data_IF_660057305047
#
_entry.id   IF_660057305047
#
_cell.length_a   1.000
_cell.length_b   1.000
_cell.length_c   1.000
_cell.angle_alpha   90.00
_cell.angle_beta   90.00
_cell.angle_gamma   90.00
#
_symmetry.space_group_name_H-M   'P 1'
#
loop_
_entity.id
_entity.type
_entity.pdbx_description
1 polymer ?
#
# COMPACT_ATOMS: atom_id res chain seq x y z
N UNK A 1 -31.17 -36.24 -19.49
CA UNK A 1 -31.73 -35.19 -19.15
C UNK A 1 -32.96 -35.08 -17.99
N UNK A 2 -33.90 -36.55 -17.92
CA UNK A 2 -34.49 -36.15 -16.58
C UNK A 2 -33.66 -36.16 -15.34
N UNK A 3 -32.76 -37.08 -15.39
CA UNK A 3 -31.91 -36.93 -13.90
C UNK A 3 -31.58 -35.37 -13.40
N UNK A 4 -30.73 -34.56 -15.04
CA UNK A 4 -30.74 -33.03 -14.33
C UNK A 4 -31.76 -32.18 -14.15
N UNK A 5 -32.77 -32.67 -14.21
CA UNK A 5 -34.29 -31.45 -13.93
C UNK A 5 -34.53 -31.91 -12.91
N UNK A 6 -34.22 -33.24 -11.90
CA UNK A 6 -34.64 -33.25 -11.24
C UNK A 6 -33.95 -32.85 -9.66
N UNK A 7 -32.22 -33.11 -10.06
CA UNK A 7 -31.33 -32.20 -8.87
C UNK A 7 -31.51 -30.72 -9.10
N UNK A 8 -31.93 -29.86 -10.32
CA UNK A 8 -32.13 -28.68 -10.31
C UNK A 8 -33.51 -28.09 -8.96
N UNK A 9 -34.25 -29.19 -9.49
CA UNK A 9 -35.32 -28.85 -8.92
C UNK A 9 -35.27 -29.22 -7.22
N UNK A 10 -34.78 -30.10 -7.16
CA UNK A 10 -34.54 -30.30 -5.81
C UNK A 10 -33.73 -29.10 -5.29
N UNK A 11 -33.01 -28.66 -5.71
CA UNK A 11 -31.60 -27.54 -5.29
C UNK A 11 -32.44 -26.12 -5.07
N UNK A 12 -33.31 -25.78 -6.21
CA UNK A 12 -34.24 -25.02 -5.98
C UNK A 12 -35.23 -24.65 -5.04
N UNK A 13 -35.90 -26.26 -4.68
CA UNK A 13 -36.44 -26.44 -3.71
C UNK A 13 -35.82 -26.17 -2.51
N UNK A 14 -34.99 -26.61 -2.00
CA UNK A 14 -33.73 -26.02 -0.97
C UNK A 14 -33.88 -24.80 -0.89
N UNK A 15 -33.05 -24.78 -1.76
CA UNK A 15 -32.58 -22.76 -1.86
C UNK A 15 -34.01 -21.91 -0.75
N UNK A 16 -35.08 -22.12 -1.85
CA UNK A 16 -36.33 -21.54 -1.07
C UNK A 16 -36.83 -21.89 -0.33
N UNK A 17 -36.98 -23.00 0.69
CA UNK A 17 -37.05 -23.40 1.93
C UNK A 17 -35.98 -22.95 2.98
N UNK A 18 -34.65 -22.96 2.37
CA UNK A 18 -33.50 -22.24 3.11
C UNK A 18 -33.77 -20.29 3.43
N UNK A 19 -34.23 -19.41 2.39
CA UNK A 19 -34.57 -18.40 2.48
C UNK A 19 -35.78 -18.18 3.57
N UNK A 20 -36.95 -19.10 3.53
CA UNK A 20 -38.05 -18.96 3.72
C UNK A 20 -38.32 -19.30 5.31
N UNK A 21 -36.96 -20.14 6.18
CA UNK A 21 -36.64 -20.16 7.37
C UNK A 21 -35.71 -19.36 7.90
N UNK A 22 -34.77 -18.58 7.04
CA UNK A 22 -34.14 -17.74 7.65
C UNK A 22 -34.54 -16.95 8.17
N UNK A 23 -34.26 -16.04 9.26
CA UNK A 23 -34.85 -15.25 10.30
C UNK A 23 -34.24 -14.30 9.65
N UNK A 24 -35.01 -13.18 8.89
CA UNK A 24 -34.83 -11.82 8.76
C UNK A 24 -33.33 -11.00 9.32
N UNK A 25 -32.99 -11.63 10.60
CA UNK A 25 -31.76 -11.22 11.24
C UNK A 25 -30.84 -11.74 10.62
N UNK A 26 -30.52 -13.12 10.16
CA UNK A 26 -29.63 -13.60 9.30
C UNK A 26 -29.62 -13.41 8.12
N UNK A 27 -30.43 -12.68 7.46
CA UNK A 27 -30.19 -11.62 6.06
C UNK A 27 -29.86 -10.19 6.44
N UNK A 28 -30.14 -9.94 7.73
CA UNK A 28 -29.45 -8.70 7.34
C UNK A 28 -27.99 -8.98 7.96
N UNK A 29 -27.63 -10.33 8.31
CA UNK A 29 -26.39 -10.05 8.77
C UNK A 29 -25.17 -10.74 7.15
N UNK A 30 -26.33 -10.91 6.41
CA UNK A 30 -25.40 -11.65 5.01
C UNK A 30 -25.40 -10.06 4.22
N UNK A 31 -26.59 -9.13 4.53
CA UNK A 31 -26.55 -8.19 3.76
C UNK A 31 -25.35 -6.87 4.63
N UNK A 32 -25.41 -7.21 5.78
CA UNK A 32 -23.98 -6.74 6.61
C UNK A 32 -22.83 -6.86 6.27
N UNK A 33 -22.61 -8.54 5.78
CA UNK A 33 -21.63 -9.38 5.48
C UNK A 33 -21.05 -9.20 3.98
N UNK A 34 -22.19 -8.44 3.13
CA UNK A 34 -21.46 -7.26 1.58
C UNK A 34 -20.66 -6.14 1.85
N UNK A 35 -19.60 -6.19 2.22
CA UNK A 35 -18.33 -5.86 2.13
C UNK A 35 -19.12 -3.92 1.85
N UNK A 36 -19.17 -3.64 3.14
CA UNK A 36 -18.92 -2.10 3.39
C UNK A 36 -17.82 -1.67 3.38
N UNK A 37 -17.39 -1.58 2.18
CA UNK A 37 -15.65 -0.91 1.84
C UNK A 37 -15.45 0.07 2.65
N UNK A 38 -14.20 -0.91 3.39
CA UNK A 38 -13.10 -0.14 4.61
C UNK A 38 -13.05 1.69 4.47
N UNK A 39 -13.41 2.38 4.94
CA UNK A 39 -13.32 4.08 5.36
C UNK A 39 -12.15 4.17 5.15
N UNK A 40 -10.51 3.61 5.30
CA UNK A 40 -9.45 3.58 4.89
C UNK A 40 -9.55 3.73 3.08
N UNK A 41 -9.55 2.48 2.97
CA UNK A 41 -9.75 1.95 1.13
C UNK A 41 -10.50 3.00 0.58
N UNK A 42 -11.67 3.47 1.08
CA UNK A 42 -12.46 4.54 0.00
C UNK A 42 -11.17 6.08 0.22
N UNK A 43 -10.62 6.49 1.66
CA UNK A 43 -10.18 7.55 1.27
C UNK A 43 -8.93 7.11 0.55
N UNK A 44 -8.22 6.27 0.18
CA UNK A 44 -7.29 6.02 -0.42
C UNK A 44 -7.82 5.58 -1.94
N UNK A 45 -8.59 5.46 -2.14
CA UNK A 45 -8.75 5.21 -3.65
C UNK A 45 -9.41 6.39 -4.17
N UNK A 46 -10.12 6.96 -3.14
CA UNK A 46 -10.67 8.94 -4.18
C UNK A 46 -9.13 9.66 -3.81
N UNK A 47 -7.96 9.45 -3.03
CA UNK A 47 -6.95 9.58 -2.88
C UNK A 47 -6.21 10.12 -4.05
N UNK A 48 -5.92 8.48 -4.62
CA UNK A 48 -4.95 8.58 -5.94
C UNK A 48 -5.83 8.99 -7.43
N UNK A 49 -7.31 9.24 -7.36
CA UNK A 49 -8.01 9.84 -8.31
C UNK A 49 -8.16 11.47 -8.47
N UNK A 50 -7.63 12.16 -7.09
CA UNK A 50 -7.76 13.49 -6.76
C UNK A 50 -6.84 13.94 -6.46
N UNK A 51 -5.01 13.19 -6.76
CA UNK A 51 -4.01 13.50 -6.14
C UNK A 51 -3.38 14.53 -7.88
N UNK A 52 -2.50 14.95 -6.87
CA UNK A 52 -2.04 16.37 -7.96
C UNK A 52 -0.47 16.10 -7.75
N UNK A 53 0.16 16.25 -9.18
CA UNK A 53 1.59 15.98 -9.46
C UNK A 53 2.26 16.67 -8.11
N UNK A 54 3.60 16.13 -7.36
CA UNK A 54 4.72 16.60 -6.69
C UNK A 54 5.05 18.15 -7.44
N UNK A 55 4.74 19.10 -7.24
CA UNK A 55 5.09 20.52 -7.49
C UNK A 55 6.47 20.60 -7.44
N UNK A 56 7.44 21.24 -7.96
CA UNK A 56 8.79 22.04 -8.24
C UNK A 56 8.98 22.29 -6.38
N UNK A 57 8.33 22.79 -5.88
CA UNK A 57 8.43 23.62 -4.65
C UNK A 57 8.80 22.07 -3.82
N UNK A 58 8.05 21.01 -3.73
CA UNK A 58 7.92 19.77 -3.13
C UNK A 58 9.51 19.09 -3.26
N UNK A 59 9.43 18.53 -4.82
CA UNK A 59 10.57 18.21 -5.08
C UNK A 59 11.64 18.86 -4.76
N UNK A 60 12.32 20.12 -5.01
CA UNK A 60 13.56 20.61 -4.54
C UNK A 60 13.48 20.65 -2.91
N UNK A 61 12.57 20.42 -1.95
CA UNK A 61 12.07 20.62 -0.41
C UNK A 61 12.71 18.88 -0.62
N UNK A 62 12.60 18.10 -1.17
CA UNK A 62 12.95 17.09 -0.67
C UNK A 62 14.31 16.12 -1.44
N UNK A 63 15.04 17.16 -2.77
CA UNK A 63 16.65 17.28 -2.89
C UNK A 63 17.31 17.70 -1.61
N UNK A 64 16.49 18.94 -1.28
CA UNK A 64 17.01 19.15 0.06
C UNK A 64 17.24 18.35 1.52
N UNK A 65 16.44 17.62 1.49
CA UNK A 65 16.36 16.54 2.61
C UNK A 65 17.18 15.36 2.34
N UNK A 66 17.10 15.44 0.84
CA UNK A 66 18.48 14.10 0.40
C UNK A 66 19.57 14.35 0.59
N UNK A 67 19.91 15.66 0.31
CA UNK A 67 21.50 16.56 -0.10
C UNK A 67 21.40 16.56 1.59
N UNK A 68 21.43 16.50 2.81
CA UNK A 68 21.53 16.51 4.00
C UNK A 68 21.64 15.06 4.84
N UNK A 69 21.02 14.49 3.92
CA UNK A 69 21.24 12.70 4.42
C UNK A 69 22.52 12.49 3.43
N UNK A 70 22.88 12.96 2.65
CA UNK A 70 23.91 12.69 1.31
C UNK A 70 25.27 12.21 2.17
N UNK A 71 25.54 12.07 3.05
CA UNK A 71 26.72 11.86 4.17
C UNK A 71 26.11 10.31 4.72
N UNK A 72 25.01 10.15 4.62
CA UNK A 72 24.42 8.43 5.40
C UNK A 72 24.77 7.79 4.19
N UNK A 73 25.28 6.38 4.98
CA UNK A 73 25.24 5.21 3.76
C UNK A 73 23.80 4.29 3.72
N UNK A 74 23.29 4.35 2.62
CA UNK A 74 22.43 3.59 1.79
C UNK A 74 22.71 1.83 2.47
N UNK A 75 23.43 1.32 3.13
CA UNK A 75 23.70 0.06 3.07
C UNK A 75 22.75 -0.95 3.68
N UNK A 76 22.54 -1.94 3.75
CA UNK A 76 21.31 -3.08 4.09
C UNK A 76 21.16 -2.52 5.54
N UNK A 77 22.32 -2.43 6.42
CA UNK A 77 22.52 -2.36 8.09
C UNK A 77 21.64 -0.96 8.21
N UNK A 78 22.17 0.48 7.78
CA UNK A 78 21.76 1.07 8.24
C UNK A 78 20.66 1.66 7.19
N UNK A 79 20.01 1.13 6.05
CA UNK A 79 19.12 1.56 5.27
C UNK A 79 17.44 2.11 6.07
N UNK A 80 17.52 0.97 7.09
CA UNK A 80 16.36 1.47 7.83
C UNK A 80 16.06 3.12 8.38
N UNK A 81 17.75 3.10 9.13
CA UNK A 81 17.47 4.26 10.29
C UNK A 81 17.25 5.75 9.15
N UNK A 82 18.41 5.63 8.13
CA UNK A 82 18.19 6.44 7.40
C UNK A 82 16.65 6.41 6.43
N UNK A 83 16.17 6.14 6.32
CA UNK A 83 14.70 6.09 5.70
C UNK A 83 14.36 6.94 6.57
N UNK A 84 13.86 6.25 7.63
CA UNK A 84 13.56 6.77 8.61
C UNK A 84 13.35 8.61 8.97
N UNK A 85 14.81 8.64 9.15
CA UNK A 85 15.62 9.75 9.20
C UNK A 85 14.92 10.88 8.21
N UNK A 86 14.90 10.55 6.66
CA UNK A 86 14.74 11.30 5.39
C UNK A 86 12.67 11.02 6.12
N UNK A 87 12.22 10.37 6.13
CA UNK A 87 11.09 10.85 6.14
C UNK A 87 10.60 11.61 7.22
N UNK A 88 11.05 11.49 8.27
CA UNK A 88 11.10 12.43 9.27
C UNK A 88 11.44 13.76 8.94
N UNK A 89 12.15 14.38 7.96
CA UNK A 89 12.75 15.21 7.89
C UNK A 89 11.90 15.63 6.45
N UNK A 90 11.33 14.92 5.66
CA UNK A 90 10.29 15.35 4.96
C UNK A 90 8.78 15.73 5.39
N UNK A 91 8.82 15.28 6.64
CA UNK A 91 7.52 15.91 7.33
C UNK A 91 6.43 14.78 7.02
N UNK A 92 6.84 13.72 6.86
CA UNK A 92 6.02 12.11 7.28
C UNK A 92 5.76 11.53 8.63
N UNK A 93 4.70 11.66 9.27
CA UNK A 93 4.63 10.47 10.57
C UNK A 93 5.11 9.08 10.27
N UNK A 94 6.51 8.42 9.82
CA UNK A 94 6.91 7.46 9.92
C UNK A 94 6.95 6.66 10.99
N UNK A 95 6.55 6.08 11.67
CA UNK A 95 7.07 5.80 12.80
C UNK A 95 8.52 4.32 12.72
N UNK A 96 8.10 3.56 11.92
CA UNK A 96 8.91 2.57 11.77
C UNK A 96 9.84 2.05 10.24
N UNK A 97 10.64 1.97 10.13
CA UNK A 97 11.17 0.94 8.96
C UNK A 97 11.91 -0.11 9.11
N UNK A 98 11.72 -1.31 7.99
CA UNK A 98 11.94 -2.32 8.19
C UNK A 98 12.54 -3.12 6.65
N UNK A 99 14.06 -3.70 6.78
CA UNK A 99 14.08 -4.24 5.68
C UNK A 99 14.22 -5.79 5.72
N UNK A 100 13.21 -6.57 5.31
CA UNK A 100 12.69 -7.85 5.56
C UNK A 100 13.22 -8.47 4.29
N UNK A 101 13.43 -9.97 4.75
CA UNK A 101 13.43 -11.11 2.99
C UNK A 101 12.34 -10.90 2.58
N UNK A 102 12.09 -10.41 1.62
CA UNK A 102 10.74 -10.61 0.21
C UNK A 102 9.30 -11.41 0.84
N UNK A 103 8.40 -10.79 0.94
CA UNK A 103 7.30 -11.53 1.52
C UNK A 103 6.67 -12.65 0.59
N UNK A 104 7.19 -12.50 -1.01
CA UNK A 104 7.30 -12.77 -1.68
C UNK A 104 8.12 -14.02 -1.85
N UNK A 105 7.40 -15.76 -1.96
CA UNK A 105 8.63 -16.51 -1.67
C UNK A 105 9.52 -16.86 -2.97
N UNK A 106 9.57 -16.63 -4.41
CA UNK A 106 10.21 -16.88 -5.06
C UNK A 106 11.14 -15.77 -5.03
N UNK A 107 10.78 -14.42 -5.02
CA UNK A 107 11.57 -13.25 -4.75
C UNK A 107 12.47 -13.30 -3.48
N UNK A 108 11.85 -14.05 -1.94
CA UNK A 108 12.89 -14.58 -0.96
C UNK A 108 13.79 -15.38 -1.27
N UNK A 109 13.76 -16.12 -1.99
CA UNK A 109 14.60 -17.14 -2.27
C UNK A 109 16.01 -16.74 -3.07
N UNK A 110 15.88 -15.75 -3.95
CA UNK A 110 16.15 -14.62 -4.96
C UNK A 110 17.27 -13.74 -3.96
N UNK A 111 17.29 -13.91 -2.77
CA UNK A 111 17.90 -13.09 -1.56
C UNK A 111 17.14 -11.24 -1.80
N UNK A 112 15.92 -11.03 -2.73
CA UNK A 112 15.67 -9.92 -2.54
C UNK A 112 14.92 -9.52 -1.10
N UNK A 113 14.88 -8.54 -0.82
CA UNK A 113 14.17 -7.51 0.72
C UNK A 113 12.87 -6.78 0.21
N UNK A 114 12.26 -6.78 1.05
CA UNK A 114 11.02 -5.72 0.93
C UNK A 114 11.37 -4.84 2.29
N UNK A 115 11.08 -3.24 1.36
CA UNK A 115 11.03 -1.93 2.57
C UNK A 115 9.72 -2.13 3.43
N UNK A 116 9.80 -2.41 4.63
CA UNK A 116 8.36 -1.83 5.21
C UNK A 116 8.69 -0.97 5.61
N UNK A 117 7.20 0.08 5.61
CA UNK A 117 7.28 1.42 6.61
C UNK A 117 6.00 1.32 7.04
N UNK A 118 5.84 1.90 8.36
CA UNK A 118 4.86 1.56 9.50
C UNK A 118 4.28 3.23 9.62
N UNK A 119 3.41 3.48 9.48
CA UNK A 119 3.14 5.05 9.14
C UNK A 119 1.60 5.43 10.16
N UNK A 120 1.37 6.74 10.92
CA UNK A 120 0.35 6.78 11.16
C UNK A 120 -0.61 7.54 9.69
N UNK A 121 -1.78 7.34 9.53
CA UNK A 121 -2.29 8.02 8.24
C UNK A 121 -3.80 8.76 9.02
N UNK A 122 -3.63 9.57 9.95
CA UNK A 122 -4.97 10.56 10.06
C UNK A 122 -5.65 11.01 9.14
N UNK A 123 -7.12 11.56 9.18
CA UNK A 123 -7.40 11.96 8.27
C UNK A 123 -7.41 13.26 7.45
N UNK A 124 -6.41 14.19 8.45
CA UNK A 124 -5.80 14.99 7.61
C UNK A 124 -4.36 14.87 6.41
N UNK A 125 -4.31 13.73 6.69
CA UNK A 125 -3.13 12.89 5.76
C UNK A 125 -3.79 12.76 4.57
N UNK A 126 -3.38 13.15 3.02
CA UNK A 126 -3.29 12.64 1.96
C UNK A 126 -2.49 11.61 1.38
N UNK A 127 -2.87 11.29 0.12
CA UNK A 127 -1.91 9.59 -0.36
C UNK A 127 -0.94 10.40 -0.70
N UNK A 128 -0.75 11.83 -0.71
CA UNK A 128 0.21 12.55 -1.72
C UNK A 128 1.53 11.91 -0.86
N UNK A 129 1.61 11.52 0.79
CA UNK A 129 2.13 11.19 1.71
C UNK A 129 3.05 9.86 0.64
N UNK A 130 2.47 9.06 0.22
CA UNK A 130 3.08 7.70 -0.60
C UNK A 130 4.24 8.19 -1.80
N UNK A 131 3.56 8.90 -2.19
CA UNK A 131 4.46 10.16 -3.54
C UNK A 131 6.13 10.12 -1.93
N UNK A 132 6.28 10.65 -1.62
CA UNK A 132 7.58 10.97 -1.00
C UNK A 132 7.76 9.82 -0.13
N UNK A 133 7.06 8.64 0.05
CA UNK A 133 8.07 7.42 0.59
C UNK A 133 8.16 6.73 -0.80
N UNK A 134 7.13 6.76 -1.69
CA UNK A 134 8.12 6.13 -3.11
C UNK A 134 9.41 6.95 -3.63
N UNK A 135 9.40 8.25 -3.82
CA UNK A 135 10.61 8.98 -3.89
C UNK A 135 12.15 8.72 -3.35
N UNK A 136 12.07 8.45 -1.67
CA UNK A 136 12.69 7.93 -0.67
C UNK A 136 13.22 6.85 -0.53
N UNK A 137 12.63 5.95 -1.49
CA UNK A 137 12.70 4.85 -1.70
C UNK A 137 13.49 4.32 -2.94
N UNK A 138 13.26 5.18 -4.02
CA UNK A 138 13.39 5.12 -5.33
C UNK A 138 14.75 5.83 -4.71
N UNK A 139 15.46 6.89 -4.47
CA UNK A 139 16.46 7.44 -3.76
C UNK A 139 17.56 6.13 -3.34
N UNK A 140 16.84 6.06 -2.27
CA UNK A 140 17.78 4.66 -1.19
C UNK A 140 18.02 3.24 -1.90
N UNK A 141 17.33 2.74 -2.74
CA UNK A 141 17.81 1.93 -3.64
C UNK A 141 18.58 1.51 -4.76
N UNK A 142 18.37 2.74 -5.70
CA UNK A 142 19.94 3.66 -6.24
C UNK A 142 21.00 3.34 -5.92
N UNK A 143 21.27 3.78 -4.46
CA UNK A 143 22.34 4.38 -3.90
C UNK A 143 22.73 2.73 -3.00
N UNK A 144 21.63 1.84 -2.57
CA UNK A 144 22.21 0.44 -1.68
C UNK A 144 22.68 -0.24 -2.60
N UNK A 145 23.52 -0.96 -1.68
CA UNK A 145 24.22 -2.67 -2.14
C UNK A 145 23.51 -3.68 -2.39
N UNK A 146 22.36 -3.39 -2.21
CA UNK A 146 21.74 -4.87 -1.57
C UNK A 146 20.20 -4.59 -2.88
N UNK A 147 19.53 -5.55 -2.65
CA UNK A 147 18.62 -5.95 -4.07
C UNK A 147 16.78 -6.21 -3.50
N UNK A 148 16.57 -5.08 -3.56
CA UNK A 148 14.62 -4.71 -3.29
C UNK A 148 13.51 -5.05 -4.31
N UNK A 149 12.85 -5.63 -3.38
CA UNK A 149 11.48 -6.34 -4.54
C UNK A 149 10.64 -5.15 -4.49
N UNK A 150 9.81 -4.76 -3.31
CA UNK A 150 9.22 -4.12 -2.89
C UNK A 150 8.99 -2.93 -1.82
N UNK A 151 8.91 -1.71 -1.37
CA UNK A 151 8.41 -0.97 -0.74
C UNK A 151 6.57 -1.29 -0.28
N UNK A 152 6.31 -1.80 0.59
CA UNK A 152 4.80 -1.64 1.90
C UNK A 152 4.83 -0.20 2.35
N UNK A 153 3.91 0.77 2.31
CA UNK A 153 3.22 1.22 3.20
C UNK A 153 2.09 0.82 3.94
N UNK A 154 2.78 0.74 5.27
CA UNK A 154 1.74 0.42 6.18
C UNK A 154 0.74 1.38 7.01
N UNK A 155 -0.58 1.75 6.70
CA UNK A 155 -1.38 2.78 6.80
C UNK A 155 -2.27 2.58 8.25
N UNK A 156 -1.99 3.22 9.18
CA UNK A 156 -2.68 3.05 10.51
C UNK A 156 -3.50 4.46 10.52
N UNK A 157 -4.75 4.13 10.13
CA UNK A 157 -5.70 5.41 10.27
C UNK A 157 -6.32 5.31 11.57
N UNK A 158 -6.20 4.88 12.83
CA UNK A 158 -6.98 4.39 14.04
C UNK A 158 -8.56 4.20 13.91
N UNK A 159 -9.70 4.89 14.18
CA UNK A 159 -10.72 4.38 13.92
C UNK A 159 -11.20 4.43 12.40
N UNK A 160 -10.58 4.73 11.49
CA UNK A 160 -11.35 3.88 10.36
C UNK A 160 -10.20 2.79 9.58
N UNK A 161 -9.64 2.03 10.78
CA UNK A 161 -8.96 0.86 10.42
C UNK A 161 -7.40 0.98 9.91
N UNK A 162 -7.46 0.15 9.40
CA UNK A 162 -5.14 -0.32 8.64
C UNK A 162 -5.65 -0.57 7.16
N UNK A 163 -4.48 -0.59 6.92
CA UNK A 163 -4.34 -1.06 5.88
C UNK A 163 -2.99 -0.85 4.89
N UNK A 164 -2.26 -1.30 3.89
CA UNK A 164 -1.21 -1.07 3.30
C UNK A 164 -1.15 -0.96 1.92
N UNK A 165 -0.37 -0.10 1.52
CA UNK A 165 -0.45 -0.02 -0.09
C UNK A 165 1.26 -0.80 -0.23
N UNK A 166 1.33 -1.43 -1.71
CA UNK A 166 2.37 -1.80 -2.14
C UNK A 166 2.92 -1.11 -4.00
N UNK A 167 4.20 -1.00 -3.79
CA UNK A 167 4.72 -0.45 -4.91
C UNK A 167 6.04 -0.97 -5.10
N UNK A 168 6.26 -1.46 -6.54
CA UNK A 168 7.34 -2.47 -7.17
C UNK A 168 9.22 -1.21 -6.73
N UNK A 169 9.39 -1.82 -6.33
CA UNK A 169 11.01 -0.80 -5.79
C UNK A 169 12.01 -0.59 -6.81
N UNK A 170 11.25 -1.17 -8.21
CA UNK A 170 11.34 -0.49 -9.71
C UNK A 170 10.98 0.64 -10.06
N UNK A 171 9.43 0.44 -9.88
CA UNK A 171 8.80 2.09 -10.03
C UNK A 171 8.95 3.10 -9.29
N UNK A 172 9.50 2.74 -8.32
CA UNK A 172 10.05 3.95 -6.96
C UNK A 172 11.35 4.29 -7.67
N UNK A 173 12.28 3.37 -8.57
CA UNK A 173 13.39 4.15 -8.85
C UNK A 173 12.60 5.29 -10.17
N UNK A 174 11.91 4.25 -10.83
CA UNK A 174 11.86 5.26 -12.02
C UNK A 174 10.62 6.56 -12.00
N UNK A 175 10.27 7.10 -10.90
CA UNK A 175 9.61 7.81 -10.21
C UNK A 175 10.29 8.95 -9.85
N UNK A 176 11.45 8.05 -8.72
CA UNK A 176 12.48 9.63 -8.24
C UNK A 176 13.22 9.71 -9.18
N UNK A 177 13.36 9.06 -10.73
CA UNK A 177 14.24 9.70 -12.01
C UNK A 177 13.42 10.64 -12.98
N UNK A 178 11.92 10.72 -12.39
CA UNK A 178 11.21 11.59 -13.58
C UNK A 178 10.69 10.78 -14.62
N UNK A 179 10.67 9.43 -14.35
CA UNK A 179 10.40 8.65 -16.16
C UNK A 179 8.68 7.85 -15.63
N UNK A 180 8.16 8.06 -14.43
CA UNK A 180 7.23 7.85 -13.92
C UNK A 180 6.40 9.24 -13.62
N UNK A 181 5.14 9.53 -14.32
CA UNK A 181 4.72 10.74 -13.43
C UNK A 181 4.04 9.82 -11.63
N UNK A 182 3.43 11.07 -10.87
CA UNK A 182 2.77 10.54 -9.71
C UNK A 182 1.84 9.75 -9.95
N UNK A 183 0.92 10.58 -11.00
CA UNK A 183 -0.48 9.49 -10.92
C UNK A 183 -0.48 8.17 -11.71
N UNK A 184 1.01 8.06 -12.31
CA UNK A 184 1.42 6.93 -12.75
C UNK A 184 1.84 5.72 -11.90
N UNK A 185 2.70 6.60 -11.18
CA UNK A 185 3.21 5.63 -9.98
C UNK A 185 2.19 5.48 -9.20
N UNK A 186 1.30 6.11 -8.26
CA UNK A 186 0.38 5.41 -7.81
C UNK A 186 -0.90 4.82 -8.25
N UNK A 187 -1.33 4.74 -9.71
CA UNK A 187 -1.73 4.27 -10.23
C UNK A 187 -1.47 2.23 -10.50
N UNK A 188 -0.23 2.48 -10.40
CA UNK A 188 0.43 1.22 -10.28
C UNK A 188 0.69 0.06 -8.90
N UNK A 189 0.65 0.68 -7.78
CA UNK A 189 0.11 1.02 -6.74
C UNK A 189 -0.74 -0.24 -6.16
N UNK A 190 -0.69 -1.36 -4.95
CA UNK A 190 -1.92 -2.37 -5.15
C UNK A 190 -2.02 -2.23 -3.84
N UNK A 191 -3.16 -1.93 -3.17
CA UNK A 191 -3.92 -1.76 -1.66
C UNK A 191 -4.30 -3.41 -1.39
N UNK A 192 -4.49 -3.20 0.19
CA UNK A 192 -4.28 -4.38 0.81
C UNK A 192 -4.46 -3.99 2.11
N UNK A 193 -5.87 -4.90 2.43
CA UNK A 193 -6.23 -4.29 4.29
C UNK A 193 -5.60 -6.08 4.96
#
# INVERSE_FOLDING_TARGET
MKFFFAVMVSLAVHLVLIMAVMPSSALKTMEAGRSTESEIAKRYADGINRVLPMDTGTTASLEGVLARIDGEDWTRQSFPDTFLAAAKEAGLPAKEVELVPALDSDRSKQGRLDIIVKTEWPEERDVSDLLIYGFLAGEGTLKSNFSSHRLWVYLDAGDEGSGRAAFETMDCRYFRNGKTSPSGFLYNSTWSE
#
